data_IF_916031685512
#
_entry.id   IF_916031685512
#
_cell.length_a   1.000
_cell.length_b   1.000
_cell.length_c   1.000
_cell.angle_alpha   90.00
_cell.angle_beta   90.00
_cell.angle_gamma   90.00
#
_symmetry.space_group_name_H-M   'P 1'
#
loop_
_entity.id
_entity.type
_entity.pdbx_description
1 polymer ?
#
# COMPACT_ATOMS: atom_id res chain seq x y z
N UNK A 1 19.38 27.08 -0.44
CA UNK A 1 20.05 25.56 -0.02
C UNK A 1 19.17 24.70 -0.85
N UNK A 2 19.75 23.95 -2.02
CA UNK A 2 19.10 23.04 -2.53
C UNK A 2 19.03 21.50 -1.57
N UNK A 3 18.34 21.15 -1.11
CA UNK A 3 18.44 20.04 -0.46
C UNK A 3 18.49 19.30 -1.53
N UNK A 4 19.96 17.83 -2.12
CA UNK A 4 20.14 17.44 -2.08
C UNK A 4 19.52 15.84 -2.09
N UNK A 5 18.73 15.27 -3.28
CA UNK A 5 17.85 14.09 -2.94
C UNK A 5 18.94 13.23 -2.45
N UNK A 6 19.02 12.14 -1.34
CA UNK A 6 20.02 11.20 -1.47
C UNK A 6 19.82 10.04 -2.79
N UNK A 7 21.08 9.69 -3.05
CA UNK A 7 20.50 8.28 -4.23
C UNK A 7 20.33 7.24 -3.60
N UNK A 8 18.85 6.58 -4.63
CA UNK A 8 18.18 5.57 -4.16
C UNK A 8 19.74 4.26 -4.28
N UNK A 9 19.85 3.54 -2.84
CA UNK A 9 20.67 2.13 -2.58
C UNK A 9 19.99 1.26 -3.56
N UNK A 10 21.06 0.63 -4.33
CA UNK A 10 20.68 -0.52 -5.27
C UNK A 10 19.69 -1.28 -4.61
N UNK A 11 18.48 -1.89 -4.78
CA UNK A 11 18.20 -3.14 -4.34
C UNK A 11 19.53 -4.23 -3.97
N UNK A 12 19.24 -4.76 -2.39
CA UNK A 12 20.37 -6.06 -2.60
C UNK A 12 20.25 -7.06 -3.45
N UNK A 13 21.21 -7.93 -3.98
CA UNK A 13 20.97 -8.98 -4.82
C UNK A 13 20.05 -10.19 -4.52
N UNK A 14 19.49 -10.60 -3.67
CA UNK A 14 18.64 -11.48 -3.05
C UNK A 14 17.14 -10.61 -3.37
N UNK A 15 16.99 -9.22 -3.31
CA UNK A 15 15.65 -8.92 -3.24
C UNK A 15 15.31 -8.65 -4.95
N UNK A 16 16.50 -8.81 -5.99
CA UNK A 16 16.25 -7.66 -7.25
C UNK A 16 16.07 -9.54 -8.01
N UNK A 17 15.68 -10.16 -7.45
CA UNK A 17 15.18 -11.81 -8.19
C UNK A 17 13.92 -12.22 -7.58
N UNK A 18 13.49 -11.21 -6.92
CA UNK A 18 12.23 -12.04 -6.58
C UNK A 18 10.99 -11.00 -6.53
N UNK A 19 11.42 -9.64 -7.51
CA UNK A 19 10.57 -9.01 -8.24
C UNK A 19 10.35 -8.89 -10.17
N UNK A 20 9.63 -8.85 -10.12
CA UNK A 20 9.48 -9.19 -11.84
C UNK A 20 10.10 -8.20 -12.42
N UNK A 21 10.71 -8.25 -13.60
CA UNK A 21 11.66 -7.16 -14.30
C UNK A 21 10.59 -6.25 -14.84
N UNK A 22 11.14 -5.23 -14.37
CA UNK A 22 10.20 -4.03 -15.02
C UNK A 22 9.79 -3.62 -16.23
N UNK A 23 10.93 -4.63 -17.08
CA UNK A 23 10.84 -4.55 -19.19
C UNK A 23 9.62 -5.75 -18.88
N UNK A 24 9.45 -6.68 -18.30
CA UNK A 24 8.32 -7.72 -18.33
C UNK A 24 7.08 -7.36 -17.30
N UNK A 25 7.04 -6.27 -17.14
CA UNK A 25 5.58 -5.46 -16.42
C UNK A 25 5.39 -4.70 -17.76
N UNK A 26 6.12 -3.56 -18.21
CA UNK A 26 6.01 -2.31 -19.30
C UNK A 26 5.20 -4.03 -20.47
N UNK A 27 6.15 -4.55 -20.76
CA UNK A 27 5.69 -5.64 -21.90
C UNK A 27 4.11 -6.13 -21.23
N UNK A 28 4.06 -7.11 -20.33
CA UNK A 28 2.77 -7.24 -20.54
C UNK A 28 1.47 -6.33 -20.35
N UNK A 29 1.97 -4.97 -19.66
CA UNK A 29 0.96 -4.00 -19.77
C UNK A 29 0.68 -3.43 -21.34
N UNK A 30 1.48 -3.47 -22.09
CA UNK A 30 1.34 -2.62 -23.34
C UNK A 30 0.79 -3.92 -23.81
N UNK A 31 1.02 -5.45 -24.37
CA UNK A 31 0.07 -6.45 -24.86
C UNK A 31 -0.98 -6.53 -24.30
N UNK A 32 -1.74 -6.45 -22.64
CA UNK A 32 -2.81 -6.05 -22.51
C UNK A 32 -3.67 -4.76 -23.23
N UNK A 33 -3.14 -3.55 -22.91
CA UNK A 33 -3.80 -2.94 -23.46
C UNK A 33 -3.77 -3.11 -25.10
N UNK A 34 -2.81 -3.28 -26.19
CA UNK A 34 -3.15 -4.11 -27.15
C UNK A 34 -4.47 -4.79 -27.74
N UNK A 35 -4.52 -6.04 -27.21
CA UNK A 35 -5.47 -7.20 -26.78
C UNK A 35 -6.98 -6.26 -26.46
N UNK A 36 -7.09 -5.23 -25.17
CA UNK A 36 -8.16 -4.49 -24.84
C UNK A 36 -8.58 -3.43 -25.80
N UNK A 37 -7.64 -3.04 -26.81
CA UNK A 37 -8.31 -2.18 -27.80
C UNK A 37 -9.50 -2.53 -28.88
N UNK A 38 -9.18 -3.65 -28.63
CA UNK A 38 -10.34 -4.60 -29.34
C UNK A 38 -11.46 -5.23 -28.54
N UNK A 39 -11.32 -5.46 -27.33
CA UNK A 39 -13.09 -6.00 -26.74
C UNK A 39 -12.83 -5.06 -25.38
N UNK A 40 -13.77 -4.05 -25.46
CA UNK A 40 -13.73 -2.72 -24.59
C UNK A 40 -14.68 -3.12 -23.22
N UNK A 41 -14.54 -3.00 -22.07
CA UNK A 41 -15.67 -3.44 -21.31
C UNK A 41 -16.24 -1.87 -21.25
N UNK A 42 -17.87 -2.49 -20.90
CA UNK A 42 -18.78 -1.63 -20.98
C UNK A 42 -18.47 -0.75 -19.70
N UNK A 43 -19.07 0.32 -20.15
CA UNK A 43 -19.09 2.03 -18.86
C UNK A 43 -19.25 1.55 -17.69
N UNK A 44 -20.35 0.50 -17.34
CA UNK A 44 -21.12 0.15 -15.88
C UNK A 44 -20.86 -1.01 -15.27
N UNK A 45 -19.65 -1.75 -16.42
CA UNK A 45 -19.26 -2.95 -15.74
C UNK A 45 -17.76 -2.84 -15.35
N UNK A 46 -17.21 -1.13 -15.15
CA UNK A 46 -15.64 -0.55 -15.09
C UNK A 46 -15.58 -0.40 -13.83
N UNK A 47 -14.30 -0.99 -12.99
CA UNK A 47 -14.56 -0.69 -11.30
C UNK A 47 -13.12 0.01 -11.19
N UNK A 48 -12.96 0.83 -10.06
CA UNK A 48 -11.60 1.34 -9.47
C UNK A 48 -10.93 0.15 -8.38
N UNK A 49 -10.13 -0.30 -8.32
CA UNK A 49 -9.23 -1.07 -6.81
C UNK A 49 -8.39 0.07 -6.41
N UNK A 50 -8.42 0.39 -5.25
CA UNK A 50 -7.84 1.23 -4.72
C UNK A 50 -6.98 0.44 -3.38
N UNK A 51 -5.50 0.55 -3.42
CA UNK A 51 -4.84 -0.25 -2.45
C UNK A 51 -4.19 0.28 -1.81
N UNK A 52 -4.53 0.79 -0.04
CA UNK A 52 -3.86 1.31 0.67
C UNK A 52 -3.27 0.77 1.99
N UNK A 53 -2.62 1.21 3.07
CA UNK A 53 -1.52 1.03 3.47
C UNK A 53 -0.40 1.38 3.87
N UNK A 54 0.18 0.90 4.80
CA UNK A 54 1.69 1.23 5.23
C UNK A 54 2.49 0.73 4.32
N UNK A 55 3.52 0.89 3.71
CA UNK A 55 4.45 0.70 2.62
C UNK A 55 4.83 -0.55 3.50
N UNK A 56 5.66 -1.39 2.77
CA UNK A 56 5.99 -2.85 3.21
C UNK A 56 5.14 -3.93 3.40
N UNK A 57 4.05 -3.42 3.71
CA UNK A 57 2.74 -4.53 4.22
C UNK A 57 1.80 -5.49 3.19
N UNK A 58 2.99 -5.72 1.91
CA UNK A 58 2.82 -6.49 0.80
C UNK A 58 1.56 -5.91 -0.05
N UNK A 59 1.58 -4.62 -0.87
CA UNK A 59 0.77 -4.10 -1.19
C UNK A 59 1.16 -4.03 -2.68
N UNK A 60 2.50 -4.26 -3.21
CA UNK A 60 3.14 -4.92 -4.53
C UNK A 60 2.72 -6.33 -4.51
N UNK A 61 2.94 -7.05 -3.84
CA UNK A 61 2.33 -8.34 -3.74
C UNK A 61 0.99 -8.74 -4.77
N UNK A 62 0.37 -8.08 -3.43
CA UNK A 62 -1.43 -7.87 -4.38
C UNK A 62 -1.67 -7.57 -4.93
N UNK A 63 -0.99 -6.40 -5.26
CA UNK A 63 -0.91 -5.81 -7.31
C UNK A 63 -0.64 -6.54 -8.01
N UNK A 64 0.56 -7.21 -7.88
CA UNK A 64 1.25 -7.84 -9.27
C UNK A 64 1.12 -9.28 -9.25
N UNK A 65 0.83 -10.14 -7.83
CA UNK A 65 0.86 -11.43 -7.74
C UNK A 65 -0.73 -11.60 -7.88
N UNK A 66 -1.50 -10.97 -7.42
CA UNK A 66 -2.90 -11.36 -7.37
C UNK A 66 -3.95 -11.10 -8.76
N UNK A 67 -3.55 -9.46 -8.80
CA UNK A 67 -4.43 -8.95 -9.54
C UNK A 67 -3.92 -8.42 -11.11
N UNK A 68 -2.43 -8.50 -10.85
CA UNK A 68 -2.29 -8.54 -12.60
C UNK A 68 -2.25 -9.74 -13.59
N UNK A 69 -2.38 -11.05 -12.96
CA UNK A 69 -2.59 -12.07 -13.27
C UNK A 69 -3.50 -12.17 -14.39
N UNK A 70 -5.02 -11.26 -14.14
CA UNK A 70 -6.23 -11.48 -14.80
C UNK A 70 -5.79 -10.61 -16.13
N UNK A 71 -6.79 -11.16 -17.17
CA UNK A 71 -6.56 -9.72 -18.60
C UNK A 71 -7.74 -8.85 -18.39
N UNK A 72 -8.39 -8.99 -17.59
CA UNK A 72 -9.74 -8.13 -17.34
C UNK A 72 -9.00 -6.40 -16.46
N UNK A 73 -7.91 -6.79 -15.81
CA UNK A 73 -7.17 -6.06 -14.35
C UNK A 73 -5.79 -5.65 -15.12
N UNK A 74 -6.14 -3.68 -15.18
CA UNK A 74 -5.18 -3.63 -15.30
C UNK A 74 -4.27 -2.50 -13.99
N UNK A 75 -2.79 -2.65 -14.16
CA UNK A 75 -2.14 -2.36 -12.74
C UNK A 75 -1.31 -1.11 -13.59
N UNK A 76 -1.60 0.57 -12.57
CA UNK A 76 -1.70 1.53 -12.56
C UNK A 76 -0.29 1.45 -11.45
N UNK A 77 1.38 2.09 -11.82
CA UNK A 77 2.35 2.30 -10.75
C UNK A 77 2.29 3.60 -10.26
N UNK A 78 2.55 3.59 -9.12
CA UNK A 78 2.43 4.60 -8.33
C UNK A 78 2.76 6.47 -9.68
N UNK A 79 3.53 6.09 -10.18
CA UNK A 79 4.09 7.34 -11.17
C UNK A 79 3.47 6.82 -12.31
N UNK A 80 2.49 6.46 -12.45
CA UNK A 80 1.97 6.49 -13.88
C UNK A 80 1.13 7.24 -14.25
N UNK A 81 1.17 8.23 -15.72
CA UNK A 81 0.84 9.47 -16.05
C UNK A 81 -0.70 9.41 -15.92
N UNK A 82 -1.53 8.31 -16.17
CA UNK A 82 -2.77 8.41 -15.91
C UNK A 82 -3.38 9.40 -14.37
N UNK A 83 -2.21 8.69 -13.03
CA UNK A 83 -2.48 9.20 -11.83
C UNK A 83 -1.88 10.37 -11.71
N UNK A 84 -0.33 10.83 -11.55
CA UNK A 84 0.14 11.81 -11.57
C UNK A 84 0.63 13.25 -12.39
N UNK A 85 0.43 14.15 -12.39
CA UNK A 85 1.12 15.12 -13.03
C UNK A 85 2.15 15.13 -13.24
N UNK A 86 3.20 15.25 -14.59
CA UNK A 86 4.59 14.77 -14.71
C UNK A 86 5.22 16.43 -13.80
N UNK A 87 6.44 15.86 -12.87
CA UNK A 87 6.84 16.78 -12.40
C UNK A 87 7.99 16.03 -11.48
N UNK A 88 8.98 16.97 -10.93
CA UNK A 88 10.20 16.40 -10.07
C UNK A 88 9.90 16.46 -8.63
N UNK A 89 9.61 15.22 -8.12
CA UNK A 89 9.34 14.82 -7.03
C UNK A 89 7.73 14.42 -6.54
N UNK A 90 6.88 15.07 -7.36
CA UNK A 90 5.39 14.53 -7.21
C UNK A 90 5.04 13.23 -7.25
N UNK A 91 4.76 12.70 -6.06
CA UNK A 91 3.91 11.62 -5.85
C UNK A 91 2.59 11.64 -5.47
N UNK A 92 1.75 12.81 -5.21
CA UNK A 92 0.94 12.68 -4.88
C UNK A 92 -0.26 12.95 -5.69
N UNK A 93 -1.49 12.99 -5.60
CA UNK A 93 -2.35 12.95 -6.46
C UNK A 93 -3.53 14.12 -6.42
N UNK A 94 -3.36 15.34 -7.40
CA UNK A 94 -3.74 16.47 -7.06
C UNK A 94 -5.29 16.76 -6.90
N UNK A 95 -6.13 16.09 -7.69
CA UNK A 95 -7.51 16.21 -8.09
C UNK A 95 -7.79 14.67 -7.82
N UNK A 96 -8.54 14.05 -7.43
CA UNK A 96 -9.34 13.05 -7.08
C UNK A 96 -10.19 12.74 -7.84
N UNK A 97 -11.17 13.65 -7.94
CA UNK A 97 -12.19 13.48 -9.21
C UNK A 97 -11.58 13.11 -10.80
N UNK A 98 -10.94 13.55 -11.36
CA UNK A 98 -10.23 14.17 -12.51
C UNK A 98 -9.23 12.87 -13.10
N UNK A 99 -8.04 12.36 -11.91
CA UNK A 99 -7.27 11.24 -11.71
C UNK A 99 -8.52 10.34 -11.90
N UNK A 100 -9.36 10.03 -10.90
CA UNK A 100 -10.28 8.52 -11.04
C UNK A 100 -10.93 8.77 -12.51
N UNK A 101 -11.68 9.55 -12.67
CA UNK A 101 -11.95 9.93 -14.07
C UNK A 101 -11.24 9.43 -14.96
N UNK A 102 -10.21 9.59 -15.11
CA UNK A 102 -9.61 9.60 -16.45
C UNK A 102 -9.12 8.15 -16.17
N UNK A 103 -8.93 7.32 -15.08
CA UNK A 103 -8.53 6.04 -15.09
C UNK A 103 -9.74 5.18 -15.51
N UNK A 104 -11.03 5.20 -14.92
CA UNK A 104 -12.75 5.11 -15.23
C UNK A 104 -12.36 4.65 -16.79
N UNK A 105 -11.73 5.78 -17.34
CA UNK A 105 -11.97 5.78 -19.02
C UNK A 105 -11.12 4.40 -19.62
N UNK A 106 -10.42 4.08 -18.80
CA UNK A 106 -9.79 2.89 -19.78
C UNK A 106 -10.42 1.32 -20.22
N UNK A 107 -9.92 0.88 -20.82
CA UNK A 107 -10.88 -0.07 -21.62
C UNK A 107 -10.88 -1.18 -20.98
N UNK A 108 -10.62 -1.39 -19.28
CA UNK A 108 -10.78 -2.62 -18.61
C UNK A 108 -12.03 -2.26 -17.32
N UNK A 109 -12.04 -3.90 -17.17
CA UNK A 109 -12.97 -3.62 -15.98
C UNK A 109 -12.88 -3.76 -14.75
N UNK A 110 -11.28 -3.90 -14.53
CA UNK A 110 -10.95 -3.52 -13.35
C UNK A 110 -9.69 -2.53 -13.54
N UNK A 111 -9.08 -1.46 -12.89
CA UNK A 111 -8.05 -0.74 -12.85
C UNK A 111 -7.52 -0.71 -11.46
N UNK A 112 -6.42 -0.87 -11.23
CA UNK A 112 -5.99 -1.27 -9.96
C UNK A 112 -4.74 -0.65 -9.56
N UNK A 113 -4.77 0.87 -8.70
CA UNK A 113 -3.93 1.90 -8.54
C UNK A 113 -3.53 1.37 -6.82
N UNK A 114 -2.02 1.91 -6.72
CA UNK A 114 -1.77 1.69 -5.16
C UNK A 114 -1.21 3.09 -4.80
N UNK A 115 -2.20 4.21 -4.11
CA UNK A 115 -2.02 5.53 -3.74
C UNK A 115 -1.55 5.27 -2.25
N UNK A 116 -0.65 5.18 -1.96
CA UNK A 116 -0.24 4.67 -0.44
C UNK A 116 0.18 5.56 0.20
N UNK A 117 0.56 6.89 -0.62
CA UNK A 117 0.90 8.56 -0.49
C UNK A 117 -0.28 9.08 -0.05
N UNK A 118 -1.20 8.43 -0.58
CA UNK A 118 -3.23 9.07 -0.30
C UNK A 118 -3.51 8.13 0.32
N UNK A 119 -3.06 7.55 1.48
CA UNK A 119 -3.37 6.80 2.35
C UNK A 119 -4.52 7.80 3.45
N UNK A 120 -3.82 8.61 3.41
CA UNK A 120 -4.77 9.69 4.62
C UNK A 120 -5.87 10.36 4.40
N UNK A 121 -6.43 9.84 2.74
CA UNK A 121 -7.14 10.67 2.19
C UNK A 121 -8.25 9.50 1.55
N UNK A 122 -8.37 8.38 2.04
CA UNK A 122 -8.95 6.89 1.36
C UNK A 122 -10.24 7.34 1.37
N UNK A 123 -11.17 8.13 2.18
CA UNK A 123 -12.44 8.71 1.95
C UNK A 123 -13.12 9.27 0.71
N UNK A 124 -11.95 10.06 0.96
CA UNK A 124 -11.93 11.14 0.27
C UNK A 124 -11.78 10.80 -1.44
N UNK A 125 -11.20 9.54 -1.49
CA UNK A 125 -10.39 9.12 -2.93
C UNK A 125 -11.83 7.98 -3.19
N UNK A 126 -12.43 7.42 -2.63
CA UNK A 126 -13.61 6.42 -2.51
C UNK A 126 -14.82 7.43 -3.39
N UNK A 127 -15.01 8.55 -2.29
CA UNK A 127 -16.24 9.37 -2.64
C UNK A 127 -15.45 10.13 -3.61
N UNK A 128 -14.94 10.68 -4.26
CA UNK A 128 -14.35 10.80 -5.91
C UNK A 128 -14.96 10.56 -6.81
N UNK A 129 -15.77 8.84 -6.97
CA UNK A 129 -16.17 8.24 -8.27
C UNK A 129 -16.63 7.19 -7.79
N UNK A 130 -18.12 6.72 -8.27
CA UNK A 130 -18.59 5.23 -8.39
C UNK A 130 -17.84 4.23 -8.98
N UNK A 131 -18.36 3.10 -8.32
CA UNK A 131 -17.57 1.44 -8.74
C UNK A 131 -16.44 1.80 -7.94
N UNK A 132 -15.58 1.89 -6.79
CA UNK A 132 -14.37 2.10 -6.28
C UNK A 132 -14.94 1.12 -4.98
N UNK A 133 -13.57 0.42 -4.93
CA UNK A 133 -13.44 -0.62 -4.20
C UNK A 133 -12.20 -0.49 -3.44
N UNK A 134 -11.67 -1.08 -2.24
CA UNK A 134 -10.50 -0.31 -1.89
C UNK A 134 -10.21 -1.34 -0.44
N UNK A 135 -8.29 -1.59 -0.49
CA UNK A 135 -8.32 -2.56 -0.29
C UNK A 135 -7.28 -2.02 0.96
N UNK A 136 -7.33 -2.16 2.61
CA UNK A 136 -5.87 -2.13 3.40
C UNK A 136 -5.17 -2.86 3.40
N UNK A 137 -4.07 -2.81 2.80
CA UNK A 137 -2.75 -4.07 3.12
C UNK A 137 -2.85 -3.72 4.66
N UNK A 138 -2.61 -4.75 5.54
CA UNK A 138 -2.10 -4.92 7.02
C UNK A 138 -1.26 -6.17 7.34
N UNK A 139 0.06 -5.97 7.61
CA UNK A 139 0.92 -6.06 7.96
C UNK A 139 1.49 -6.55 9.72
N UNK A 140 2.26 -7.51 10.38
CA UNK A 140 2.68 -7.44 11.26
C UNK A 140 3.71 -6.35 11.79
N UNK A 141 3.34 -5.68 12.43
CA UNK A 141 4.54 -4.22 12.51
C UNK A 141 5.99 -5.00 12.72
N UNK A 142 6.49 -5.78 13.19
CA UNK A 142 7.69 -5.93 13.53
C UNK A 142 8.09 -6.76 12.39
N UNK A 143 7.16 -7.09 11.50
CA UNK A 143 7.86 -7.78 9.91
C UNK A 143 8.03 -6.37 8.87
N UNK A 144 6.76 -5.47 8.98
CA UNK A 144 6.84 -4.40 8.36
C UNK A 144 8.28 -3.29 9.05
N UNK A 145 8.68 -3.53 9.89
CA UNK A 145 9.90 -3.09 10.76
C UNK A 145 11.10 -3.25 10.18
N UNK A 146 11.49 -4.66 9.87
CA UNK A 146 12.67 -5.19 9.83
C UNK A 146 12.53 -5.60 8.19
N UNK A 147 11.40 -5.52 7.39
CA UNK A 147 11.26 -4.95 5.86
C UNK A 147 11.79 -3.68 5.53
N UNK A 148 11.43 -2.96 6.50
CA UNK A 148 11.72 -1.25 6.13
C UNK A 148 13.04 -1.00 6.24
N UNK A 149 14.00 -1.31 7.39
CA UNK A 149 15.23 -1.36 7.69
C UNK A 149 15.87 -2.05 6.89
N UNK A 150 15.59 -2.94 6.32
CA UNK A 150 16.69 -4.40 5.35
C UNK A 150 16.51 -3.42 4.27
N UNK A 151 15.36 -3.03 3.84
CA UNK A 151 15.00 -2.08 2.36
C UNK A 151 15.59 -1.63 2.00
N UNK A 152 15.59 0.01 3.14
CA UNK A 152 16.03 1.23 2.63
C UNK A 152 16.85 1.39 4.07
N UNK A 153 17.58 0.97 4.43
CA UNK A 153 18.69 1.14 5.24
C UNK A 153 18.10 1.93 6.94
N UNK A 154 18.94 1.77 7.75
CA UNK A 154 18.50 2.24 9.42
C UNK A 154 18.14 3.36 9.53
N UNK A 155 18.73 4.43 8.55
CA UNK A 155 17.79 6.05 9.02
C UNK A 155 16.79 6.21 8.11
N UNK A 156 16.22 5.47 7.64
CA UNK A 156 15.14 5.84 6.35
C UNK A 156 13.73 6.29 7.66
N UNK A 157 14.21 5.11 8.66
CA UNK A 157 12.67 4.85 9.31
C UNK A 157 12.35 6.89 10.31
N UNK A 158 13.73 7.11 10.63
CA UNK A 158 14.01 8.72 11.15
C UNK A 158 13.49 9.57 9.98
N UNK A 159 13.84 9.31 8.85
CA UNK A 159 13.53 10.22 7.86
C UNK A 159 12.14 10.47 7.47
N UNK A 160 11.00 9.42 7.87
CA UNK A 160 9.79 8.93 7.67
C UNK A 160 9.17 9.70 8.62
N UNK A 161 9.59 9.53 9.66
CA UNK A 161 8.88 10.27 11.30
C UNK A 161 9.31 11.83 10.81
N UNK A 162 10.46 12.26 10.45
CA UNK A 162 11.11 13.06 10.67
C UNK A 162 9.91 14.50 10.26
N UNK A 163 9.01 14.35 9.07
CA UNK A 163 7.55 15.16 8.69
C UNK A 163 6.67 15.49 10.15
N UNK A 164 6.51 14.15 10.59
CA UNK A 164 5.55 13.85 11.85
C UNK A 164 5.90 14.82 12.43
N UNK A 165 7.12 14.72 13.26
CA UNK A 165 7.74 15.53 14.50
C UNK A 165 7.71 17.02 14.16
N UNK A 166 7.79 17.28 12.81
CA UNK A 166 8.19 18.62 12.66
C UNK A 166 6.76 19.14 12.26
N UNK A 167 6.00 19.03 12.30
CA UNK A 167 4.06 18.86 11.60
C UNK A 167 4.41 19.76 10.23
N UNK A 168 4.62 18.80 9.57
CA UNK A 168 5.25 19.49 7.99
C UNK A 168 3.87 18.99 7.37
N UNK A 169 2.91 19.86 7.02
CA UNK A 169 1.36 19.71 6.52
C UNK A 169 1.50 19.04 4.87
N UNK A 170 2.51 19.86 3.77
CA UNK A 170 3.10 19.80 2.74
C UNK A 170 2.95 18.05 2.88
N UNK A 171 3.94 17.50 3.61
CA UNK A 171 4.84 16.21 3.50
C UNK A 171 3.56 15.11 3.65
N UNK A 172 3.68 13.97 2.87
CA UNK A 172 2.54 13.44 3.14
C UNK A 172 2.57 12.29 4.22
N UNK A 173 3.50 12.43 4.70
CA UNK A 173 3.90 11.71 6.08
C UNK A 173 2.96 12.17 7.16
N UNK A 174 2.97 13.27 6.93
CA UNK A 174 2.44 13.61 8.41
C UNK A 174 0.88 14.01 8.11
N UNK A 175 0.05 14.25 6.82
CA UNK A 175 -0.84 14.16 6.16
C UNK A 175 -1.61 13.41 6.94
N UNK A 176 -2.68 13.84 7.57
CA UNK A 176 -3.90 12.91 8.39
C UNK A 176 -3.68 12.38 9.85
N UNK A 177 -2.04 12.80 10.14
CA UNK A 177 -2.02 12.61 11.80
C UNK A 177 -2.87 13.45 12.49
N UNK A 178 -3.00 13.02 13.98
CA UNK A 178 -3.74 14.11 14.71
C UNK A 178 -2.42 14.74 15.33
N UNK A 179 -2.42 15.60 15.92
CA UNK A 179 -2.05 16.47 17.01
C UNK A 179 -1.07 15.29 18.03
N UNK A 180 -2.13 14.89 18.59
CA UNK A 180 -1.44 13.51 19.80
C UNK A 180 -0.48 12.52 18.98
N UNK A 181 -1.06 12.51 17.91
CA UNK A 181 0.00 11.21 17.01
C UNK A 181 1.33 12.01 16.62
N UNK A 182 1.27 13.18 16.58
CA UNK A 182 2.42 13.70 16.32
C UNK A 182 3.04 14.66 17.61
N UNK A 183 2.16 14.54 18.86
CA UNK A 183 3.36 14.55 19.83
C UNK A 183 3.92 13.50 20.47
N UNK A 184 3.13 12.33 20.57
CA UNK A 184 3.47 10.85 20.89
C UNK A 184 4.45 10.18 19.91
N UNK A 185 4.93 10.71 18.36
CA UNK A 185 6.06 10.74 17.90
C UNK A 185 6.99 11.48 18.21
N UNK A 186 6.93 12.68 18.46
CA UNK A 186 7.73 13.26 19.25
C UNK A 186 8.56 12.99 20.56
N UNK A 187 7.86 12.47 21.25
CA UNK A 187 7.95 11.85 22.55
C UNK A 187 8.69 10.65 22.56
N UNK A 188 8.76 9.78 21.53
CA UNK A 188 9.28 8.72 21.64
C UNK A 188 10.67 8.72 20.75
N UNK A 189 10.68 9.90 19.90
CA UNK A 189 12.00 9.93 19.04
C UNK A 189 13.29 10.67 19.69
N UNK A 190 12.61 11.54 20.91
CA UNK A 190 13.47 11.97 21.99
C UNK A 190 14.36 11.08 23.25
N UNK A 191 13.75 10.16 22.99
CA UNK A 191 14.09 8.95 23.34
C UNK A 191 14.94 8.07 23.54
N UNK A 192 15.23 8.12 22.34
CA UNK A 192 16.48 7.62 20.91
C UNK A 192 16.35 6.16 20.87
N UNK A 193 15.75 6.04 20.35
CA UNK A 193 14.66 4.89 19.72
C UNK A 193 15.70 4.09 18.49
N UNK A 194 16.01 2.77 18.58
CA UNK A 194 16.51 2.22 17.65
C UNK A 194 15.65 2.26 16.04
N UNK A 195 16.50 1.79 14.85
CA UNK A 195 15.95 2.45 13.69
C UNK A 195 14.87 1.28 13.22
N UNK A 196 14.43 -0.23 14.15
CA UNK A 196 13.77 -0.77 14.62
C UNK A 196 12.34 -0.35 14.96
N UNK A 197 12.72 -0.02 16.21
CA UNK A 197 11.53 0.94 17.36
C UNK A 197 10.97 1.85 16.40
N UNK A 198 11.76 2.84 15.78
CA UNK A 198 11.28 3.66 14.86
C UNK A 198 10.27 3.75 13.63
N UNK A 199 11.00 2.49 12.99
CA UNK A 199 10.03 1.72 11.78
C UNK A 199 8.92 0.95 12.24
N UNK A 200 8.90 0.66 13.64
CA UNK A 200 7.22 -0.14 13.77
C UNK A 200 6.60 1.12 14.18
N UNK A 201 6.70 2.47 15.11
CA UNK A 201 6.23 3.56 15.06
C UNK A 201 5.79 4.02 13.87
N UNK A 202 6.38 4.18 12.79
CA UNK A 202 5.59 4.84 11.93
C UNK A 202 4.95 3.88 11.16
N UNK A 203 4.85 2.30 11.26
CA UNK A 203 4.28 1.42 11.11
C UNK A 203 2.96 1.81 11.54
N UNK A 204 2.81 2.37 12.93
CA UNK A 204 1.64 3.09 14.19
C UNK A 204 1.21 4.02 13.08
N UNK A 205 1.32 5.00 13.06
CA UNK A 205 1.04 6.33 12.48
C UNK A 205 0.33 6.23 11.13
N UNK A 206 0.69 4.97 10.14
CA UNK A 206 0.15 5.04 9.02
C UNK A 206 -1.13 4.02 9.20
N UNK A 207 -1.35 3.03 10.29
CA UNK A 207 -2.45 2.28 10.54
C UNK A 207 -3.50 2.99 11.32
N UNK A 208 -2.97 3.88 11.63
CA UNK A 208 -3.75 4.69 12.65
C UNK A 208 -5.10 5.60 11.90
N UNK A 209 -4.42 5.77 10.71
CA UNK A 209 -5.43 6.78 9.69
C UNK A 209 -6.51 5.33 9.37
N UNK A 210 -6.49 4.16 9.58
CA UNK A 210 -7.99 3.30 9.30
C UNK A 210 -8.81 4.08 10.02
N UNK A 211 -8.72 4.01 11.47
CA UNK A 211 -9.90 4.31 12.33
C UNK A 211 -9.95 5.94 12.42
N UNK A 212 -8.87 6.81 12.22
CA UNK A 212 -9.19 8.33 12.22
C UNK A 212 -9.79 8.76 11.13
N UNK A 213 -9.98 7.90 9.89
CA UNK A 213 -11.28 8.10 8.54
C UNK A 213 -12.26 7.14 8.68
N UNK A 214 -12.36 6.35 10.01
CA UNK A 214 -13.15 5.42 10.34
C UNK A 214 -14.07 4.63 9.13
N UNK A 215 -12.54 3.86 8.47
CA UNK A 215 -12.56 3.28 7.05
C UNK A 215 -13.51 1.82 7.43
N UNK A 216 -13.47 0.96 8.94
CA UNK A 216 -13.85 0.35 9.58
C UNK A 216 -15.50 0.45 9.09
N UNK A 217 -16.09 1.46 9.03
CA UNK A 217 -17.45 1.45 8.73
C UNK A 217 -17.72 1.61 7.21
N UNK A 218 -16.54 1.72 6.59
CA UNK A 218 -17.13 1.71 5.16
C UNK A 218 -17.19 0.24 4.24
N UNK A 219 -18.59 0.12 3.56
CA UNK A 219 -18.68 -1.33 2.83
C UNK A 219 -17.78 -1.70 1.64
N UNK A 220 -17.17 -0.17 1.20
CA UNK A 220 -16.08 -0.22 0.20
C UNK A 220 -14.92 -0.48 0.43
N UNK A 221 -14.52 -1.07 1.73
CA UNK A 221 -13.20 -1.11 2.22
C UNK A 221 -12.79 -2.41 2.49
N UNK A 222 -12.03 -3.15 1.97
CA UNK A 222 -11.79 -4.18 3.07
C UNK A 222 -10.24 -4.30 3.39
N UNK A 223 -10.04 -5.06 4.95
CA UNK A 223 -8.84 -5.87 5.21
C UNK A 223 -7.94 -6.48 4.58
N UNK A 224 -7.20 -7.00 4.43
CA UNK A 224 -6.43 -7.97 3.71
C UNK A 224 -4.97 -7.88 4.49
N UNK A 225 -4.89 -9.45 5.37
CA UNK A 225 -3.67 -9.41 5.82
C UNK A 225 -2.83 -10.44 4.78
N UNK A 226 -1.71 -9.84 5.40
CA UNK A 226 -0.20 -10.55 4.76
C UNK A 226 -0.17 -11.63 4.77
N UNK A 227 0.02 -12.39 5.94
CA UNK A 227 -0.43 -13.51 6.25
C UNK A 227 -1.03 -14.68 5.89
N UNK A 228 -2.48 -14.09 6.07
CA UNK A 228 -4.05 -14.83 5.28
C UNK A 228 -3.17 -14.79 3.99
N UNK A 229 -2.98 -13.55 3.03
CA UNK A 229 -2.70 -13.92 1.65
C UNK A 229 -1.16 -14.72 1.52
N UNK A 230 -0.32 -14.88 2.22
CA UNK A 230 0.91 -15.74 2.04
C UNK A 230 0.60 -17.14 2.36
N UNK A 231 -0.48 -17.76 3.32
CA UNK A 231 -0.31 -18.76 3.88
C UNK A 231 -1.78 -19.70 3.18
N UNK A 232 -3.30 -19.07 3.04
CA UNK A 232 -4.52 -18.95 2.38
C UNK A 232 -4.34 -18.66 0.77
N UNK A 233 -3.46 -18.36 -0.24
CA UNK A 233 -3.39 -17.71 -1.37
C UNK A 233 -4.43 -17.66 -2.32
N UNK A 234 -5.00 -19.16 -2.25
CA UNK A 234 -6.21 -19.69 -3.03
C UNK A 234 -7.48 -19.15 -2.62
N UNK A 235 -7.78 -19.22 -1.44
CA UNK A 235 -9.04 -18.71 -0.76
C UNK A 235 -9.02 -16.97 -0.64
N UNK A 236 -7.87 -15.89 -0.17
CA UNK A 236 -7.74 -14.83 -0.95
C UNK A 236 -8.41 -14.34 -2.30
N UNK A 237 -8.05 -15.57 -3.68
CA UNK A 237 -7.87 -15.21 -4.52
C UNK A 237 -9.62 -15.57 -5.02
N UNK A 238 -10.54 -15.99 -4.39
CA UNK A 238 -12.01 -16.27 -4.19
C UNK A 238 -12.38 -14.91 -3.43
N UNK A 239 -11.85 -14.49 -2.48
CA UNK A 239 -12.65 -13.40 -1.90
C UNK A 239 -12.50 -11.80 -2.58
N UNK A 240 -11.18 -12.03 -3.28
CA UNK A 240 -10.73 -10.77 -3.78
C UNK A 240 -11.76 -11.05 -5.33
N UNK A 241 -11.90 -12.00 -6.28
CA UNK A 241 -12.70 -12.20 -7.28
C UNK A 241 -14.03 -12.02 -7.19
N UNK A 242 -14.28 -12.64 -5.71
CA UNK A 242 -16.37 -11.76 -5.42
C UNK A 242 -16.26 -10.36 -4.63
N UNK A 243 -14.75 -10.31 -4.32
CA UNK A 243 -15.31 -8.54 -3.82
C UNK A 243 -15.11 -7.55 -4.54
N UNK A 244 -14.27 -8.09 -5.75
CA UNK A 244 -13.86 -7.25 -7.04
C UNK A 244 -14.70 -7.29 -8.25
N UNK A 245 -15.58 -8.51 -8.43
CA UNK A 245 -16.79 -8.61 -9.27
C UNK A 245 -15.75 -9.26 -10.16
N UNK A 246 -14.76 -9.67 -10.30
CA UNK A 246 -14.21 -10.11 -11.53
C UNK A 246 -13.11 -11.56 -11.41
N UNK A 247 -13.30 -12.40 -12.09
CA UNK A 247 -12.66 -13.18 -11.97
C UNK A 247 -10.82 -13.43 -11.56
N UNK A 248 -10.52 -13.83 -10.78
CA UNK A 248 -8.69 -13.81 -11.27
C UNK A 248 -8.50 -15.22 -11.19
N UNK A 249 -7.13 -15.67 -12.23
CA UNK A 249 -7.07 -16.76 -12.25
C UNK A 249 -6.74 -18.03 -10.60
N UNK A 250 -7.27 -19.11 -10.56
CA UNK A 250 -6.46 -19.81 -9.63
C UNK A 250 -5.72 -20.36 -9.86
N UNK A 251 -4.46 -21.10 -9.02
CA UNK A 251 -3.62 -22.38 -9.16
C UNK A 251 -1.91 -21.38 -9.65
N UNK A 252 -2.10 -20.52 -10.29
CA UNK A 252 -0.79 -19.74 -10.67
C UNK A 252 -0.38 -18.75 -10.14
N UNK A 253 -0.96 -18.71 -8.87
CA UNK A 253 -0.53 -17.51 -7.88
C UNK A 253 -0.03 -18.42 -6.76
N UNK A 254 -0.46 -19.80 -6.15
CA UNK A 254 -0.06 -19.66 -4.80
C UNK A 254 1.42 -20.30 -4.98
N UNK A 255 1.75 -21.10 -6.29
CA UNK A 255 3.20 -21.20 -6.39
C UNK A 255 4.46 -19.99 -6.68
N UNK A 256 3.64 -18.97 -6.58
CA UNK A 256 4.72 -17.56 -6.56
C UNK A 256 4.38 -16.89 -5.05
N UNK A 257 3.40 -16.71 -4.10
CA UNK A 257 3.44 -16.15 -2.92
C UNK A 257 4.31 -17.38 -2.45
N UNK A 258 5.50 -16.93 -2.47
CA UNK A 258 6.59 -17.82 -1.65
C UNK A 258 6.28 -17.02 -0.24
N UNK A 259 5.36 -17.95 1.11
CA UNK A 259 5.60 -17.87 2.22
C UNK A 259 6.85 -17.88 2.91
N UNK A 260 7.84 -16.18 2.74
CA UNK A 260 8.90 -16.32 3.89
C UNK A 260 8.62 -16.50 4.88
N UNK A 261 8.86 -17.56 5.61
CA UNK A 261 8.74 -18.01 7.42
C UNK A 261 9.30 -16.58 7.87
N UNK A 262 9.01 -15.42 8.25
CA UNK A 262 8.71 -14.39 9.04
C UNK A 262 10.10 -15.09 10.34
N UNK A 263 10.96 -15.30 10.69
CA UNK A 263 11.11 -15.95 11.98
C UNK A 263 12.10 -14.41 12.21
N UNK A 264 11.04 -13.68 13.16
CA UNK A 264 11.67 -12.53 13.73
C UNK A 264 13.35 -12.88 14.81
N UNK A 265 14.04 -12.63 14.10
CA UNK A 265 15.11 -12.67 15.15
C UNK A 265 14.20 -11.59 16.18
N UNK A 266 13.92 -12.55 17.77
CA UNK A 266 12.97 -11.80 18.68
C UNK A 266 13.86 -10.35 18.80
N UNK A 267 13.82 -9.17 17.94
CA UNK A 267 14.39 -7.90 18.54
C UNK A 267 13.17 -7.37 19.27
N UNK A 268 13.43 -7.32 20.46
CA UNK A 268 12.70 -6.10 21.78
C UNK A 268 12.33 -5.18 21.47
N UNK A 269 10.92 -4.61 20.88
CA UNK A 269 11.06 -3.14 20.66
C UNK A 269 10.81 -2.47 22.33
N UNK A 270 11.15 -0.94 21.87
CA UNK A 270 10.67 0.02 23.26
C UNK A 270 9.56 -0.64 23.83
N UNK A 271 9.06 -0.70 25.11
CA UNK A 271 8.09 -1.20 25.48
C UNK A 271 6.89 -0.32 25.25
N UNK A 272 6.87 1.51 25.03
CA UNK A 272 6.04 1.88 24.97
C UNK A 272 5.52 1.87 23.31
N UNK A 273 6.37 1.89 22.32
CA UNK A 273 6.58 1.62 20.72
C UNK A 273 5.60 0.27 21.04
N UNK A 274 6.06 -1.14 21.41
CA UNK A 274 5.09 -2.27 21.58
C UNK A 274 3.89 -1.82 22.25
N UNK A 275 3.53 -1.43 23.05
CA UNK A 275 2.37 -0.84 23.57
C UNK A 275 1.11 -0.79 22.80
N UNK A 276 1.65 0.55 22.03
CA UNK A 276 1.36 1.37 20.57
C UNK A 276 0.90 0.66 19.93
N UNK A 277 1.70 -0.12 19.23
CA UNK A 277 1.69 -1.22 17.81
C UNK A 277 0.51 -1.77 18.36
N UNK A 278 0.98 -2.81 19.31
CA UNK A 278 0.11 -3.99 19.49
C UNK A 278 -1.27 -3.13 19.94
N UNK A 279 -1.76 -2.31 20.83
CA UNK A 279 -2.99 -1.65 20.78
C UNK A 279 -3.83 -1.31 19.53
N UNK A 280 -2.96 -1.25 18.48
CA UNK A 280 -3.41 -0.89 16.95
C UNK A 280 -3.61 -1.90 16.31
N UNK A 281 -2.69 -2.99 16.50
CA UNK A 281 -2.75 -4.35 16.01
C UNK A 281 -4.48 -5.12 16.43
N UNK A 282 -4.38 -5.07 17.82
CA UNK A 282 -5.54 -5.74 18.00
C UNK A 282 -6.88 -4.63 17.75
N UNK A 283 -6.74 -4.05 17.61
CA UNK A 283 -7.81 -3.01 16.99
C UNK A 283 -8.15 -3.12 15.85
N UNK A 284 -7.70 -4.03 15.07
CA UNK A 284 -7.66 -4.27 13.55
C UNK A 284 -9.02 -6.20 13.94
N UNK A 285 -9.12 -6.61 15.00
CA UNK A 285 -10.02 -7.63 14.99
C UNK A 285 -11.36 -6.87 14.89
N UNK A 286 -12.19 -7.81 13.84
CA UNK A 286 -13.29 -7.96 14.24
C UNK A 286 -13.39 -7.03 12.89
N UNK A 287 -12.41 -6.36 12.14
CA UNK A 287 -12.77 -5.47 10.84
C UNK A 287 -13.46 -6.13 9.85
N UNK A 288 -13.65 -5.74 9.33
CA UNK A 288 -14.22 -6.24 7.84
C UNK A 288 -12.45 -6.84 6.93
N UNK A 289 -12.62 -7.83 6.45
CA UNK A 289 -11.61 -8.82 6.21
C UNK A 289 -12.47 -9.31 4.85
N UNK A 290 -11.21 -9.46 3.79
CA UNK A 290 -11.08 -10.65 2.38
C UNK A 290 -11.11 -12.19 3.02
#
# INVERSE_FOLDING_TARGET
MVAHAAPKLPPSRRQARDEEPLFRRRTRALVKRSVRSVVRARPDERRVVLIFGCQRSGTTMVQQTFLDRSWRVIILEEHDRHLVRPGPGETTWQDYATVLGRIHRLPFEVVAAKPLVESASATALMDAASAVKAIWMLRHYPEVAQSNVSRFGPDNPYRDLQPIRSRDVLDWRYRGATEETGQTVTALLNRGLTPFDAAALFWWTRNQLYFDQRLREDDRIRILRYDRACNQPDEVIRSLSDYIGVALPLGSIASRVRAQPFHPKTRELDPDVERLCRKLWDSFEGCPEL
#
